data_IF_015864513391
#
_entry.id   IF_015864513391
#
_cell.length_a   1.000
_cell.length_b   1.000
_cell.length_c   1.000
_cell.angle_alpha   90.00
_cell.angle_beta   90.00
_cell.angle_gamma   90.00
#
_symmetry.space_group_name_H-M   'P 1'
#
loop_
_entity.id
_entity.type
_entity.pdbx_description
1 polymer ?
#
# COMPACT_ATOMS: atom_id res chain seq x y z
N UNK A 1 2.12 -8.65 11.09
CA UNK A 1 2.13 -7.50 10.92
C UNK A 1 2.33 -6.97 9.37
N UNK A 2 3.63 -7.32 8.59
CA UNK A 2 3.21 -7.07 7.24
C UNK A 2 2.91 -8.43 6.45
N UNK A 3 2.65 -9.44 7.00
CA UNK A 3 2.29 -10.67 6.07
C UNK A 3 1.70 -10.42 4.85
N UNK A 4 0.47 -9.64 5.29
CA UNK A 4 -0.42 -8.98 3.84
C UNK A 4 0.58 -8.44 2.57
N UNK A 5 1.43 -7.47 3.12
CA UNK A 5 2.45 -6.99 2.33
C UNK A 5 3.47 -8.00 1.63
N UNK A 6 3.80 -8.90 2.60
CA UNK A 6 4.48 -10.27 1.77
C UNK A 6 4.11 -10.92 0.26
N UNK A 7 3.27 -11.34 0.65
CA UNK A 7 2.03 -12.15 0.11
C UNK A 7 1.95 -11.64 -1.23
N UNK A 8 2.07 -10.28 -1.21
CA UNK A 8 2.07 -8.99 -2.63
C UNK A 8 3.54 -8.97 -3.18
N UNK A 9 5.02 -8.64 -2.24
CA UNK A 9 5.86 -8.18 -2.59
C UNK A 9 6.50 -9.01 -4.21
N UNK A 10 6.28 -10.03 -4.26
CA UNK A 10 6.98 -11.28 -4.65
C UNK A 10 6.19 -10.84 -6.61
N UNK A 11 5.42 -10.57 -6.66
CA UNK A 11 4.91 -9.63 -7.77
C UNK A 11 5.07 -8.23 -8.52
N UNK A 12 5.34 -7.66 -7.63
CA UNK A 12 6.19 -6.44 -7.85
C UNK A 12 7.50 -5.53 -7.84
N UNK A 13 8.53 -6.65 -8.69
CA UNK A 13 9.91 -6.17 -8.76
C UNK A 13 9.52 -4.89 -9.68
N UNK A 14 9.37 -4.50 -10.50
CA UNK A 14 8.52 -3.09 -10.85
C UNK A 14 6.99 -2.61 -11.13
N UNK A 15 7.02 -1.71 -9.77
CA UNK A 15 5.95 -0.92 -10.20
C UNK A 15 5.43 -0.39 -11.12
N UNK A 16 5.98 0.66 -11.70
CA UNK A 16 6.25 1.26 -13.21
C UNK A 16 5.75 -0.02 -14.35
N UNK A 17 6.21 -1.02 -14.42
CA UNK A 17 6.20 -2.08 -15.22
C UNK A 17 4.49 -2.90 -15.16
N UNK A 18 4.49 -3.21 -13.89
CA UNK A 18 2.86 -3.57 -13.34
C UNK A 18 2.01 -2.35 -13.64
N UNK A 19 1.88 -1.67 -13.58
CA UNK A 19 1.16 -0.39 -13.64
C UNK A 19 0.73 -0.08 -14.88
N UNK A 20 1.84 -0.07 -16.03
CA UNK A 20 1.47 -0.04 -17.63
C UNK A 20 1.36 -1.23 -18.16
N UNK A 21 1.15 -2.29 -17.66
CA UNK A 21 0.45 -3.68 -17.94
C UNK A 21 -0.60 -4.24 -17.54
N UNK A 22 -1.95 -3.64 -18.40
CA UNK A 22 -3.22 -4.45 -17.40
C UNK A 22 -3.23 -5.69 -16.98
N UNK A 23 -3.27 -6.33 -15.98
CA UNK A 23 -3.35 -7.82 -15.61
C UNK A 23 -1.82 -8.66 -14.91
N UNK A 24 -0.95 -7.81 -15.48
CA UNK A 24 0.73 -8.17 -14.69
C UNK A 24 0.71 -8.25 -13.80
N UNK A 25 0.03 -7.53 -12.76
CA UNK A 25 0.24 -7.81 -11.35
C UNK A 25 -1.06 -6.95 -10.79
N UNK A 26 -1.52 -7.76 -9.47
CA UNK A 26 -2.76 -7.38 -8.56
C UNK A 26 -2.59 -6.13 -8.39
N UNK A 27 -2.92 -4.76 -8.37
CA UNK A 27 -2.65 -3.57 -8.11
C UNK A 27 -3.70 -3.31 -6.86
N UNK A 28 -4.82 -3.71 -7.14
CA UNK A 28 -5.93 -3.28 -5.90
C UNK A 28 -5.58 -3.98 -5.38
N UNK A 29 -5.02 -5.66 -5.19
CA UNK A 29 -4.63 -6.26 -3.73
C UNK A 29 -3.32 -5.77 -3.00
N UNK A 30 -2.42 -5.17 -4.01
CA UNK A 30 -1.32 -4.32 -3.25
C UNK A 30 -1.79 -2.76 -2.55
N UNK A 31 -2.48 -2.35 -3.05
CA UNK A 31 -3.57 -1.69 -2.56
C UNK A 31 -4.65 -1.96 -1.41
N UNK A 32 -5.24 -2.61 -1.22
CA UNK A 32 -6.00 -3.42 -0.02
C UNK A 32 -4.69 -3.82 0.91
N UNK A 33 -3.66 -4.60 0.74
CA UNK A 33 -2.49 -5.26 1.45
C UNK A 33 -2.09 -3.74 2.34
N UNK A 34 -1.70 -2.80 1.67
CA UNK A 34 -0.75 -1.64 2.40
C UNK A 34 -2.39 -0.77 3.50
N UNK A 35 -3.45 -0.76 2.87
CA UNK A 35 -4.57 -0.44 3.70
C UNK A 35 -4.88 -1.16 4.86
N UNK A 36 -5.02 -2.51 4.88
CA UNK A 36 -4.94 -3.80 5.82
C UNK A 36 -4.18 -3.44 6.59
N UNK A 37 -2.33 -3.85 6.51
CA UNK A 37 -1.47 -3.33 7.33
C UNK A 37 -1.47 -1.83 8.10
N UNK A 38 -1.97 -0.63 7.36
CA UNK A 38 -2.37 0.44 8.04
C UNK A 38 -3.30 0.08 9.35
N UNK A 39 -4.14 -0.17 9.10
CA UNK A 39 -5.53 -0.68 9.94
C UNK A 39 -4.80 -1.39 11.50
N UNK A 40 -3.97 -2.47 10.93
CA UNK A 40 -3.64 -2.88 11.89
C UNK A 40 -2.15 -2.08 12.71
N UNK A 41 -1.59 -0.94 11.90
CA UNK A 41 -0.83 0.12 13.20
C UNK A 41 -1.99 0.60 13.97
N UNK A 42 -2.97 1.00 13.17
CA UNK A 42 -4.16 1.78 13.73
C UNK A 42 -4.77 1.47 15.20
N UNK A 43 -5.07 -0.12 14.98
CA UNK A 43 -5.60 -0.36 15.78
C UNK A 43 -4.46 -1.18 17.44
N UNK A 44 -3.42 -1.26 17.05
CA UNK A 44 -2.08 -1.74 17.71
C UNK A 44 -2.46 -0.47 18.97
N UNK A 45 -2.24 -0.93 20.33
CA UNK A 45 -2.01 -0.24 21.59
C UNK A 45 -0.13 -0.06 21.36
N UNK A 46 -0.12 1.62 21.80
CA UNK A 46 1.24 1.85 22.06
C UNK A 46 1.93 1.92 23.08
N UNK A 47 2.33 1.45 24.23
CA UNK A 47 2.61 1.34 25.42
C UNK A 47 3.23 2.79 26.05
N UNK A 48 3.66 3.64 25.06
CA UNK A 48 4.45 4.99 25.46
C UNK A 48 3.71 5.91 24.16
N UNK A 49 3.53 7.46 24.78
CA UNK A 49 3.54 8.34 23.61
C UNK A 49 4.12 8.19 22.47
N UNK A 50 5.94 7.96 22.23
CA UNK A 50 6.30 7.68 21.20
C UNK A 50 5.73 6.91 20.65
N UNK A 51 5.57 5.47 21.10
CA UNK A 51 5.35 4.20 20.24
C UNK A 51 3.64 4.65 19.63
N UNK A 52 2.92 5.40 20.63
CA UNK A 52 1.53 5.67 19.85
C UNK A 52 1.61 6.37 18.80
N UNK A 53 2.62 7.59 19.03
CA UNK A 53 3.27 8.89 17.49
C UNK A 53 3.83 8.13 16.54
N UNK A 54 4.89 6.94 16.61
CA UNK A 54 5.21 6.21 15.49
C UNK A 54 4.29 4.78 14.74
N UNK A 55 3.53 4.57 15.72
CA UNK A 55 2.36 3.89 15.15
C UNK A 55 1.27 4.76 14.22
N UNK A 56 0.99 5.73 14.32
CA UNK A 56 0.20 6.98 13.71
C UNK A 56 1.11 7.27 12.47
N UNK A 57 2.22 7.24 12.80
CA UNK A 57 3.30 7.59 11.76
C UNK A 57 2.68 6.53 10.61
N UNK A 58 3.09 5.09 10.99
CA UNK A 58 3.29 4.51 9.95
C UNK A 58 1.53 3.92 9.15
N UNK A 59 0.50 4.45 10.17
CA UNK A 59 -0.64 4.27 10.03
C UNK A 59 -1.23 5.12 8.28
N UNK A 60 -0.32 6.56 8.82
CA UNK A 60 -0.36 7.32 7.67
C UNK A 60 -0.01 7.82 6.36
N UNK A 61 1.05 6.49 6.55
CA UNK A 61 2.52 6.51 5.54
C UNK A 61 1.84 5.73 4.56
N UNK A 62 1.46 4.36 5.09
CA UNK A 62 0.41 3.41 4.54
C UNK A 62 -0.64 3.73 3.84
N UNK A 63 -1.27 4.45 4.23
CA UNK A 63 -2.38 4.95 3.41
C UNK A 63 -2.22 5.77 2.57
N UNK A 64 -1.02 6.49 2.44
CA UNK A 64 -0.83 7.64 1.47
C UNK A 64 0.20 6.33 0.66
N UNK A 65 0.47 6.07 0.95
CA UNK A 65 1.18 5.02 -0.06
C UNK A 65 0.12 3.92 -1.02
N UNK A 66 -1.20 3.83 -0.28
CA UNK A 66 -2.24 3.02 -1.00
C UNK A 66 -3.07 4.00 -2.13
N UNK A 67 -2.71 5.30 -1.82
CA UNK A 67 -3.49 6.46 -2.40
C UNK A 67 -2.38 6.71 -3.47
N UNK A 68 -1.28 6.80 -3.49
CA UNK A 68 -0.32 6.89 -4.86
C UNK A 68 -0.56 6.49 -5.73
N UNK A 69 -0.42 4.55 -4.95
CA UNK A 69 -0.26 3.87 -6.20
C UNK A 69 -1.92 3.91 -6.60
N UNK A 70 -3.08 4.01 -6.17
CA UNK A 70 -4.30 4.20 -6.90
C UNK A 70 -4.20 5.25 -7.86
N UNK A 71 -3.77 6.70 -8.08
CA UNK A 71 -3.86 7.44 -8.69
C UNK A 71 -2.58 7.32 -9.67
N UNK A 72 -1.63 6.74 -9.53
CA UNK A 72 -1.05 6.20 -10.78
C UNK A 72 -1.34 4.84 -11.71
N UNK A 73 -2.16 4.23 -11.28
CA UNK A 73 -2.71 3.66 -11.77
C UNK A 73 -3.74 4.46 -12.36
N UNK A 74 -4.92 5.39 -12.14
CA UNK A 74 -5.73 5.94 -12.79
C UNK A 74 -4.78 6.67 -13.97
N UNK A 75 -3.65 7.34 -13.60
CA UNK A 75 -2.92 8.42 -14.89
C UNK A 75 -2.33 6.92 -16.06
N UNK A 76 -2.14 5.92 -16.06
CA UNK A 76 -2.19 5.09 -16.77
C UNK A 76 -2.51 4.55 -17.29
N UNK A 77 -3.80 4.56 -17.41
CA UNK A 77 -5.45 4.32 -17.61
C UNK A 77 -5.45 5.69 -18.72
N UNK A 78 -5.38 6.86 -17.75
CA UNK A 78 -5.98 7.86 -18.69
C UNK A 78 -4.94 7.88 -20.11
N UNK A 79 -3.22 7.63 -19.75
CA UNK A 79 -2.61 7.74 -20.59
C UNK A 79 -2.89 6.57 -22.10
N UNK A 80 -3.86 5.98 -21.72
CA UNK A 80 -3.98 4.58 -22.80
C UNK A 80 -4.48 4.77 -23.69
N UNK A 81 -5.89 5.40 -23.01
CA UNK A 81 -6.96 6.31 -24.13
C UNK A 81 -6.61 7.33 -25.26
#
# INVERSE_FOLDING_TARGET
MYEQIEAQAAQFDSLRASLATPGLADIDGLRGALEATAREFGEAQGRTELDRNNLARLYRGFMAAARVIGHLQEQQIGAAR
#
